data_IF_027062759563
#
_entry.id   IF_027062759563
#
_cell.length_a   1.000
_cell.length_b   1.000
_cell.length_c   1.000
_cell.angle_alpha   90.00
_cell.angle_beta   90.00
_cell.angle_gamma   90.00
#
_symmetry.space_group_name_H-M   'P 1'
#
loop_
_entity.id
_entity.type
_entity.pdbx_description
1 polymer ?
#
# COMPACT_ATOMS: atom_id res chain seq x y z
N UNK A 1 21.68 -13.63 4.90
CA UNK A 1 20.40 -12.54 4.72
C UNK A 1 19.49 -12.43 3.14
N UNK A 2 18.54 -11.80 3.64
CA UNK A 2 17.00 -12.20 2.57
C UNK A 2 17.42 -10.58 1.74
N UNK A 3 18.67 -9.74 2.11
CA UNK A 3 19.03 -8.89 0.96
C UNK A 3 20.15 -9.64 -0.07
N UNK A 4 20.65 -10.39 0.14
CA UNK A 4 21.66 -11.08 -0.40
C UNK A 4 20.65 -12.37 -1.30
N UNK A 5 19.79 -13.00 -0.49
CA UNK A 5 18.99 -13.75 -1.33
C UNK A 5 18.39 -13.18 -2.75
N UNK A 6 18.20 -11.53 -2.52
CA UNK A 6 16.98 -11.17 -3.82
C UNK A 6 18.07 -10.70 -4.55
N UNK A 7 19.22 -10.10 -4.04
CA UNK A 7 20.44 -9.86 -5.17
C UNK A 7 20.63 -10.80 -5.78
N UNK A 8 21.50 -12.07 -5.58
CA UNK A 8 20.96 -13.63 -6.39
C UNK A 8 20.50 -13.37 -7.04
N UNK A 9 19.17 -13.32 -6.99
CA UNK A 9 18.09 -13.75 -7.49
C UNK A 9 17.66 -12.77 -8.89
N UNK A 10 18.44 -11.58 -8.40
CA UNK A 10 18.33 -10.26 -9.95
C UNK A 10 19.59 -10.70 -10.45
N UNK A 11 20.40 -11.54 -10.53
CA UNK A 11 21.57 -11.67 -11.29
C UNK A 11 21.56 -12.65 -11.63
N UNK A 12 21.30 -13.38 -11.53
CA UNK A 12 20.15 -14.59 -12.38
C UNK A 12 19.51 -14.47 -13.34
N UNK A 13 18.45 -13.83 -12.93
CA UNK A 13 18.19 -12.56 -13.87
C UNK A 13 18.38 -12.15 -14.86
N UNK A 14 19.12 -11.13 -15.05
CA UNK A 14 19.47 -10.37 -15.48
C UNK A 14 20.55 -10.68 -16.32
N UNK A 15 21.36 -12.00 -16.05
CA UNK A 15 22.42 -13.14 -16.47
C UNK A 15 21.44 -13.70 -17.87
N UNK A 16 20.49 -14.26 -17.69
CA UNK A 16 19.83 -15.01 -18.24
C UNK A 16 18.95 -14.28 -19.03
N UNK A 17 18.51 -12.94 -19.18
CA UNK A 17 18.03 -12.04 -19.79
C UNK A 17 19.06 -11.15 -21.05
N UNK A 18 20.46 -11.06 -20.35
CA UNK A 18 21.12 -10.66 -21.59
C UNK A 18 22.35 -11.78 -22.05
N UNK A 19 22.10 -13.07 -21.44
CA UNK A 19 22.82 -14.23 -22.31
C UNK A 19 24.13 -14.09 -21.33
N UNK A 20 24.52 -13.38 -20.57
CA UNK A 20 25.60 -13.84 -19.43
C UNK A 20 25.49 -14.53 -18.22
N UNK A 21 26.89 -14.68 -17.38
CA UNK A 21 27.00 -15.35 -16.77
C UNK A 21 27.67 -14.63 -15.91
N UNK A 22 28.23 -13.44 -15.59
CA UNK A 22 28.48 -12.89 -14.33
C UNK A 22 27.88 -13.43 -13.09
N UNK A 23 29.35 -13.42 -11.80
CA UNK A 23 29.23 -13.49 -10.66
C UNK A 23 28.68 -12.38 -9.90
N UNK A 24 28.40 -12.02 -8.60
CA UNK A 24 27.86 -11.08 -7.84
C UNK A 24 28.82 -10.22 -8.50
N UNK A 25 29.87 -10.40 -7.88
CA UNK A 25 31.64 -9.12 -8.10
C UNK A 25 31.19 -8.53 -9.26
N UNK A 26 31.34 -9.61 -10.90
CA UNK A 26 31.72 -9.11 -11.55
C UNK A 26 30.40 -8.46 -12.29
N UNK A 27 28.70 -8.59 -11.52
CA UNK A 27 27.56 -7.92 -11.63
C UNK A 27 27.95 -6.33 -10.69
N UNK A 28 28.55 -6.89 -9.58
CA UNK A 28 28.73 -5.19 -8.67
C UNK A 28 29.55 -4.43 -9.46
N UNK A 29 30.75 -5.01 -10.00
CA UNK A 29 31.46 -4.41 -10.81
C UNK A 29 31.06 -3.76 -12.12
N UNK A 30 30.75 -4.24 -13.05
CA UNK A 30 30.16 -4.18 -14.59
C UNK A 30 28.75 -3.02 -14.25
N UNK A 31 27.87 -3.21 -13.59
CA UNK A 31 26.90 -2.49 -13.70
C UNK A 31 26.14 -1.85 -12.79
N UNK A 32 26.36 -2.10 -11.13
CA UNK A 32 25.99 -1.85 -10.04
C UNK A 32 26.58 -0.66 -9.79
N UNK A 33 28.69 -0.66 -9.57
CA UNK A 33 29.08 0.12 -9.35
C UNK A 33 28.95 1.64 -10.14
N UNK A 34 29.10 1.52 -11.56
CA UNK A 34 28.84 2.10 -12.67
C UNK A 34 27.28 2.97 -12.34
N UNK A 35 26.32 2.25 -12.43
CA UNK A 35 24.66 3.37 -12.65
C UNK A 35 25.05 3.76 -10.97
N UNK A 36 25.42 3.24 -9.55
CA UNK A 36 24.96 3.35 -8.03
C UNK A 36 25.81 4.54 -7.46
N UNK A 37 27.45 4.58 -7.80
CA UNK A 37 28.26 5.23 -7.01
C UNK A 37 29.84 5.77 -8.09
N UNK A 38 29.34 5.72 -9.31
CA UNK A 38 30.69 6.33 -10.33
C UNK A 38 29.89 7.98 -10.81
N UNK A 39 29.59 8.60 -10.11
CA UNK A 39 28.52 9.99 -10.06
C UNK A 39 28.32 10.22 -8.53
N UNK A 40 28.86 11.86 -8.29
CA UNK A 40 28.81 12.58 -7.38
C UNK A 40 27.13 12.51 -6.71
N UNK A 41 26.20 12.23 -7.55
CA UNK A 41 25.00 12.31 -7.19
C UNK A 41 24.53 9.88 -6.88
N UNK A 42 25.12 9.71 -5.70
CA UNK A 42 24.75 8.53 -5.68
C UNK A 42 22.89 8.21 -5.65
N UNK A 43 22.80 6.53 -6.23
CA UNK A 43 21.58 6.27 -6.17
C UNK A 43 21.27 5.54 -4.62
N UNK A 44 22.11 5.19 -3.73
CA UNK A 44 22.06 4.77 -2.63
C UNK A 44 23.02 4.99 -1.96
N UNK A 45 22.56 5.55 -0.46
CA UNK A 45 22.99 5.56 0.76
C UNK A 45 23.39 4.22 1.17
N UNK A 46 24.96 4.26 1.83
CA UNK A 46 25.27 2.60 2.88
C UNK A 46 26.02 3.20 4.23
N UNK A 47 24.87 3.58 4.85
CA UNK A 47 26.11 3.61 5.91
C UNK A 47 27.17 3.39 6.53
N UNK A 48 28.20 4.38 6.93
CA UNK A 48 29.85 3.71 7.49
C UNK A 48 30.64 3.12 6.54
N UNK A 49 29.86 2.81 4.67
CA UNK A 49 30.67 2.31 3.84
C UNK A 49 31.64 3.31 3.49
N UNK A 50 32.76 2.57 2.26
CA UNK A 50 33.54 3.58 2.27
C UNK A 50 33.61 4.52 1.03
N UNK A 51 32.05 4.25 0.79
CA UNK A 51 31.68 5.40 -0.35
C UNK A 51 30.83 6.48 0.58
N UNK A 52 30.20 5.90 1.86
CA UNK A 52 29.71 6.96 2.38
C UNK A 52 30.79 7.84 3.34
N UNK A 53 31.88 7.35 3.48
CA UNK A 53 33.15 8.02 4.14
C UNK A 53 33.50 8.73 2.92
N UNK A 54 33.74 8.49 1.58
CA UNK A 54 34.33 9.68 1.01
C UNK A 54 33.16 10.72 0.66
N UNK A 55 31.74 10.31 0.26
CA UNK A 55 31.07 11.37 0.25
C UNK A 55 30.98 12.52 1.76
N UNK A 56 30.65 11.80 2.85
CA UNK A 56 31.04 12.65 3.92
C UNK A 56 32.23 13.88 3.85
N UNK A 57 33.07 13.56 3.21
CA UNK A 57 34.32 14.51 3.12
C UNK A 57 34.44 14.91 1.50
N UNK A 58 33.50 14.82 0.84
CA UNK A 58 32.79 15.91 -0.69
C UNK A 58 33.23 17.30 -0.15
N UNK A 59 33.06 18.05 0.74
CA UNK A 59 33.34 19.47 0.86
C UNK A 59 34.72 19.97 1.07
N UNK A 60 35.85 18.88 1.44
CA UNK A 60 37.27 19.22 1.26
C UNK A 60 37.95 18.42 0.27
N UNK A 61 37.59 17.01 -0.57
CA UNK A 61 38.08 16.39 -1.37
C UNK A 61 37.21 15.99 -2.25
N UNK A 62 36.55 16.69 -3.54
CA UNK A 62 35.66 16.81 -4.26
C UNK A 62 35.79 14.97 -4.48
N UNK A 63 34.32 14.31 -5.11
CA UNK A 63 34.14 12.97 -5.51
C UNK A 63 34.63 13.16 -7.16
N UNK A 64 35.93 13.04 -7.27
CA UNK A 64 36.24 13.13 -8.73
C UNK A 64 36.27 11.42 -8.83
N UNK A 65 36.76 10.72 -10.05
CA UNK A 65 36.59 9.23 -10.44
C UNK A 65 37.50 8.48 -9.64
N UNK A 66 38.83 9.65 -9.38
CA UNK A 66 40.19 9.35 -8.65
C UNK A 66 39.71 8.54 -6.99
N UNK A 67 38.96 9.40 -6.84
CA UNK A 67 38.37 9.36 -4.97
C UNK A 67 37.43 7.87 -5.16
N UNK A 68 36.52 7.71 -6.25
CA UNK A 68 35.30 7.30 -5.92
C UNK A 68 35.60 5.05 -6.34
N UNK A 69 36.90 5.53 -7.32
CA UNK A 69 37.98 3.95 -7.87
C UNK A 69 38.71 3.81 -6.72
N UNK A 70 39.38 4.96 -5.45
CA UNK A 70 40.16 4.35 -4.37
C UNK A 70 39.08 4.03 -3.14
N UNK A 71 37.60 4.34 -2.90
CA UNK A 71 36.30 4.12 -2.27
C UNK A 71 36.51 2.84 -2.63
N UNK A 72 36.19 2.27 -4.31
CA UNK A 72 36.02 0.90 -4.53
C UNK A 72 36.64 -0.11 -4.40
N UNK A 73 38.13 0.29 -4.62
CA UNK A 73 39.41 -0.31 -3.89
C UNK A 73 39.62 -1.36 -2.86
N UNK A 74 38.94 0.16 -1.83
CA UNK A 74 38.83 -0.14 -0.09
C UNK A 74 37.57 -0.83 0.27
N UNK A 75 36.71 -0.85 -0.66
CA UNK A 75 35.15 -1.66 -0.78
C UNK A 75 35.53 -3.20 -0.80
N UNK A 76 36.40 -3.58 -1.63
CA UNK A 76 36.81 -4.82 -2.39
C UNK A 76 37.26 -5.47 -1.23
N UNK A 77 38.80 -4.69 -0.58
CA UNK A 77 39.66 -5.27 0.40
C UNK A 77 38.66 -5.52 1.55
N UNK A 78 38.13 -4.47 2.01
CA UNK A 78 37.37 -5.26 3.16
C UNK A 78 36.17 -6.10 3.26
N UNK A 79 35.29 -6.31 2.11
CA UNK A 79 34.60 -7.10 1.81
C UNK A 79 35.56 -8.50 1.85
N UNK A 80 36.72 -8.73 0.79
CA UNK A 80 37.39 -9.83 1.27
C UNK A 80 38.27 -10.40 2.19
N UNK A 81 38.19 -9.12 3.00
CA UNK A 81 39.44 -9.36 4.39
C UNK A 81 38.88 -9.66 6.07
N UNK A 82 37.93 -8.33 5.49
CA UNK A 82 37.21 -8.09 7.17
C UNK A 82 35.98 -9.19 7.23
N UNK A 83 35.59 -9.48 8.38
CA UNK A 83 34.64 -10.04 9.07
C UNK A 83 33.24 -9.42 8.48
N UNK A 84 32.34 -9.93 8.02
CA UNK A 84 30.96 -9.29 7.52
C UNK A 84 30.67 -8.63 8.55
N UNK A 85 29.96 -7.20 8.41
CA UNK A 85 29.54 -6.44 9.11
C UNK A 85 28.45 -5.40 8.69
N UNK A 86 27.32 -5.03 9.10
CA UNK A 86 25.62 -4.49 8.73
C UNK A 86 26.88 -2.70 8.05
N UNK A 87 27.61 -2.34 7.59
CA UNK A 87 28.22 -1.46 6.79
C UNK A 87 28.66 -1.66 5.59
N UNK A 88 29.09 -2.87 5.68
CA UNK A 88 29.06 -3.69 3.80
C UNK A 88 28.00 -4.90 3.38
N UNK A 89 27.86 -5.43 4.93
CA UNK A 89 26.81 -6.58 4.71
C UNK A 89 25.29 -5.97 4.74
N UNK A 90 24.82 -5.45 3.82
CA UNK A 90 23.23 -4.80 4.09
C UNK A 90 22.39 -5.61 4.61
N UNK A 91 21.66 -5.33 5.36
CA UNK A 91 20.62 -6.19 6.19
C UNK A 91 21.31 -7.14 7.42
N UNK A 92 22.60 -7.51 7.12
CA UNK A 92 22.87 -8.17 8.54
C UNK A 92 23.22 -7.93 9.40
N UNK A 93 23.77 -8.29 10.52
CA UNK A 93 24.38 -7.63 11.89
C UNK A 93 24.96 -6.36 11.94
N UNK A 94 25.13 -5.14 12.63
CA UNK A 94 26.22 -4.88 12.98
C UNK A 94 27.29 -5.43 13.59
N UNK A 95 28.74 -4.82 13.65
CA UNK A 95 30.22 -5.38 13.89
C UNK A 95 29.72 -6.03 15.98
N UNK A 96 28.65 -4.99 16.53
CA UNK A 96 28.32 -5.11 17.69
C UNK A 96 26.64 -5.87 17.01
N UNK A 97 26.25 -6.96 17.35
CA UNK A 97 24.80 -7.43 17.37
C UNK A 97 24.25 -6.79 18.22
N UNK A 98 24.07 -6.33 18.94
CA UNK A 98 23.16 -5.31 20.06
C UNK A 98 22.85 -4.33 19.43
N UNK A 99 24.11 -3.32 18.49
CA UNK A 99 23.69 -2.36 18.35
C UNK A 99 22.51 -2.46 17.49
N UNK A 100 21.90 -0.51 17.71
CA UNK A 100 20.30 -0.93 16.57
C UNK A 100 20.76 -0.53 15.34
N UNK A 101 21.90 -0.47 14.39
CA UNK A 101 21.57 -1.08 13.16
C UNK A 101 22.28 -2.28 12.19
N UNK A 102 21.77 -3.34 13.58
CA UNK A 102 21.66 -4.92 13.56
C UNK A 102 20.58 -5.28 13.22
N UNK A 103 20.57 -5.85 11.43
CA UNK A 103 19.44 -6.51 11.12
C UNK A 103 19.73 -8.10 11.19
N UNK A 104 18.35 -8.46 11.13
CA UNK A 104 18.52 -10.26 10.66
C UNK A 104 19.17 -11.61 11.40
N UNK A 105 19.70 -10.63 13.33
CA UNK A 105 20.63 -11.54 13.62
C UNK A 105 20.34 -12.72 13.95
N UNK A 106 20.88 -13.81 14.04
CA UNK A 106 20.11 -15.35 13.93
C UNK A 106 21.41 -16.19 15.28
N UNK A 107 20.86 -17.01 15.40
CA UNK A 107 21.79 -18.08 16.23
C UNK A 107 21.93 -18.87 15.17
N UNK A 108 21.42 -19.20 14.03
CA UNK A 108 21.75 -20.09 12.89
C UNK A 108 23.37 -19.77 12.11
N UNK A 109 24.32 -20.34 12.41
CA UNK A 109 25.20 -20.06 12.21
C UNK A 109 25.54 -20.30 10.13
N UNK A 110 25.49 -19.28 9.56
CA UNK A 110 24.89 -19.05 7.72
C UNK A 110 26.43 -18.96 7.39
N UNK A 111 26.99 -20.12 6.59
CA UNK A 111 28.42 -19.23 5.84
C UNK A 111 28.29 -18.08 5.01
N UNK A 112 28.61 -16.72 5.79
CA UNK A 112 28.68 -16.00 4.41
C UNK A 112 30.22 -15.59 4.14
N UNK A 113 29.54 -15.69 2.76
CA UNK A 113 30.68 -15.61 1.56
C UNK A 113 30.76 -14.21 1.08
N UNK A 114 32.19 -14.04 0.64
CA UNK A 114 32.53 -12.69 -0.53
C UNK A 114 31.10 -12.47 -1.38
N UNK A 115 30.86 -13.62 -1.82
CA UNK A 115 29.54 -13.44 -2.89
C UNK A 115 28.70 -13.36 -2.42
N UNK A 116 27.87 -13.44 -1.47
CA UNK A 116 26.99 -13.03 -0.59
C UNK A 116 26.85 -11.38 -0.16
N UNK A 117 28.03 -10.96 0.03
CA UNK A 117 28.21 -9.42 0.46
C UNK A 117 27.98 -8.81 -0.72
N UNK A 118 28.56 -8.92 -1.54
CA UNK A 118 28.25 -8.23 -2.83
C UNK A 118 26.70 -7.97 -3.21
N UNK A 119 26.08 -9.67 -3.27
CA UNK A 119 24.72 -9.40 -3.72
C UNK A 119 23.82 -8.97 -2.78
N UNK A 120 24.71 -8.97 -1.66
CA UNK A 120 23.20 -7.69 0.00
C UNK A 120 23.35 -6.45 -0.63
N UNK A 121 24.22 -5.89 -1.47
CA UNK A 121 24.42 -4.28 -1.94
C UNK A 121 23.09 -4.40 -2.97
N UNK A 122 23.15 -5.14 -4.00
CA UNK A 122 22.15 -5.57 -5.01
C UNK A 122 20.71 -5.65 -4.42
N UNK A 123 20.74 -6.32 -3.74
CA UNK A 123 19.50 -6.90 -2.88
C UNK A 123 18.79 -5.67 -2.14
N UNK A 124 19.47 -4.74 -1.72
CA UNK A 124 19.29 -3.29 -0.87
C UNK A 124 18.65 -2.53 -1.48
N UNK A 125 18.99 -2.09 -3.14
CA UNK A 125 18.83 -1.64 -3.69
C UNK A 125 17.82 -1.62 -4.26
N UNK A 126 17.08 -2.95 -4.18
CA UNK A 126 15.77 -3.85 -4.92
C UNK A 126 14.31 -3.48 -3.93
N UNK A 127 14.98 -2.55 -2.77
CA UNK A 127 13.42 -2.16 -1.50
C UNK A 127 12.63 -1.07 -2.30
N UNK A 128 11.21 -1.74 -2.69
CA UNK A 128 10.32 -1.06 -2.57
C UNK A 128 9.86 0.04 -1.51
N UNK A 129 10.35 1.63 -1.02
CA UNK A 129 10.25 2.21 -0.29
C UNK A 129 8.38 3.02 -0.43
N UNK A 130 7.92 2.69 0.82
CA UNK A 130 6.71 2.96 1.12
C UNK A 130 6.17 4.33 1.71
N UNK A 131 5.05 4.73 1.72
CA UNK A 131 4.89 5.95 3.36
C UNK A 131 4.99 5.21 4.71
N UNK A 132 5.70 6.00 5.90
CA UNK A 132 5.73 5.24 7.04
C UNK A 132 7.14 4.58 7.19
N UNK A 133 8.30 4.50 6.37
CA UNK A 133 9.63 4.92 6.34
C UNK A 133 9.85 2.80 5.91
N UNK A 134 9.10 2.18 5.74
CA UNK A 134 9.51 0.95 5.08
C UNK A 134 9.70 0.34 4.21
N UNK A 135 10.50 -0.81 3.74
CA UNK A 135 11.02 -1.15 2.44
C UNK A 135 10.50 -2.55 2.18
N UNK A 136 10.01 -2.47 1.25
CA UNK A 136 9.61 -3.58 0.86
C UNK A 136 10.54 -4.78 -0.25
N UNK A 137 11.02 -6.20 -0.01
CA UNK A 137 11.33 -7.33 -0.97
C UNK A 137 10.76 -7.90 -1.22
N UNK A 138 10.78 -8.13 -2.79
CA UNK A 138 9.41 -8.88 -3.48
C UNK A 138 10.21 -9.92 -3.98
N UNK A 139 9.87 -11.13 -4.07
CA UNK A 139 10.71 -12.14 -4.59
C UNK A 139 9.86 -12.41 -5.86
N UNK A 140 9.50 -11.76 -7.44
CA UNK A 140 8.90 -11.96 -8.14
C UNK A 140 9.60 -11.37 -9.39
N UNK A 141 9.69 -12.33 -10.56
CA UNK A 141 10.66 -11.69 -11.60
C UNK A 141 10.44 -10.87 -12.18
N UNK A 142 8.87 -10.58 -12.94
CA UNK A 142 8.19 -8.98 -13.03
C UNK A 142 9.03 -8.08 -12.05
N UNK A 143 8.63 -8.43 -11.12
CA UNK A 143 9.39 -6.97 -9.87
C UNK A 143 10.64 -6.32 -9.66
N UNK A 144 11.51 -7.77 -10.23
CA UNK A 144 13.22 -7.42 -10.10
C UNK A 144 13.59 -7.20 -11.47
N UNK A 145 12.69 -7.62 -12.55
CA UNK A 145 13.40 -6.94 -14.12
C UNK A 145 13.02 -5.49 -13.87
N UNK A 146 11.75 -4.93 -13.53
CA UNK A 146 11.40 -3.83 -13.66
C UNK A 146 12.13 -2.93 -13.04
N UNK A 147 12.43 -2.99 -11.59
CA UNK A 147 13.36 -2.25 -10.43
C UNK A 147 14.37 -2.06 -11.44
N UNK A 148 14.84 -3.17 -11.74
CA UNK A 148 16.39 -3.27 -12.58
C UNK A 148 16.33 -1.84 -13.99
N UNK A 149 15.63 -1.88 -14.19
CA UNK A 149 15.01 -1.49 -15.40
C UNK A 149 15.11 0.04 -14.90
N UNK A 150 14.27 0.06 -13.80
CA UNK A 150 13.79 1.48 -13.02
C UNK A 150 14.84 2.15 -12.32
N UNK A 151 15.89 1.75 -12.02
CA UNK A 151 17.70 2.26 -12.06
C UNK A 151 18.32 3.28 -12.77
N UNK A 152 18.19 2.54 -14.16
CA UNK A 152 18.85 3.35 -15.07
C UNK A 152 17.80 4.96 -15.20
N UNK A 153 16.71 4.40 -15.52
CA UNK A 153 15.71 5.95 -15.25
C UNK A 153 15.50 6.84 -14.52
N UNK A 154 16.22 6.08 -13.19
CA UNK A 154 16.25 6.97 -12.36
C UNK A 154 17.33 7.57 -12.11
N UNK A 155 18.51 7.30 -12.63
CA UNK A 155 20.07 7.97 -13.43
C UNK A 155 19.84 8.90 -13.85
N UNK A 156 18.73 8.74 -15.42
CA UNK A 156 18.49 9.63 -16.00
C UNK A 156 17.95 10.84 -15.56
N UNK A 157 17.06 10.66 -15.12
CA UNK A 157 16.02 11.02 -13.98
C UNK A 157 16.71 12.46 -13.23
N UNK A 158 17.41 11.57 -12.57
CA UNK A 158 18.54 13.21 -11.69
C UNK A 158 19.48 13.49 -12.37
N UNK A 159 19.71 12.96 -13.48
CA UNK A 159 20.69 14.25 -14.38
C UNK A 159 20.13 15.00 -14.93
N UNK A 160 18.90 14.79 -15.14
CA UNK A 160 18.08 15.56 -15.80
C UNK A 160 17.38 16.92 -14.48
N UNK A 161 17.41 16.33 -13.60
CA UNK A 161 16.81 17.20 -12.80
C UNK A 161 17.87 17.60 -11.04
N UNK A 162 18.88 18.77 -12.07
CA UNK A 162 19.83 19.01 -10.77
C UNK A 162 19.87 19.37 -9.56
N UNK A 163 18.50 19.64 -9.17
CA UNK A 163 18.07 20.28 -7.29
C UNK A 163 17.49 19.25 -7.01
N UNK A 164 17.18 17.85 -7.38
CA UNK A 164 16.52 16.47 -6.99
C UNK A 164 17.58 15.73 -5.81
N UNK A 165 17.47 15.73 -4.77
CA UNK A 165 18.13 14.96 -3.63
C UNK A 165 18.83 13.76 -4.02
N UNK A 166 20.07 13.08 -4.02
CA UNK A 166 20.31 11.84 -4.39
C UNK A 166 19.40 11.00 -3.08
N UNK A 167 20.17 9.79 -3.19
CA UNK A 167 19.93 8.80 -2.29
C UNK A 167 18.41 7.91 -2.03
N UNK A 168 18.14 8.56 -3.21
CA UNK A 168 16.23 8.08 -2.64
C UNK A 168 15.82 6.63 -3.51
N UNK A 169 16.96 5.82 -3.86
CA UNK A 169 16.52 4.70 -4.54
C UNK A 169 15.30 3.71 -4.22
N UNK A 170 15.27 3.64 -3.17
CA UNK A 170 14.03 2.72 -2.50
C UNK A 170 12.71 3.58 -2.55
N UNK A 171 12.44 5.25 -2.28
CA UNK A 171 11.52 6.26 -2.52
C UNK A 171 11.39 6.00 -4.28
N UNK A 172 12.39 6.25 -5.18
CA UNK A 172 12.21 5.67 -6.39
C UNK A 172 11.32 4.34 -7.15
N UNK A 173 12.11 3.36 -6.59
CA UNK A 173 11.18 2.19 -6.73
C UNK A 173 9.99 1.62 -6.39
N UNK A 174 9.58 2.66 -5.22
CA UNK A 174 7.97 2.62 -4.90
C UNK A 174 7.54 3.58 -5.59
N UNK A 175 7.91 4.63 -6.88
CA UNK A 175 7.01 5.16 -7.71
C UNK A 175 7.00 4.65 -8.80
N UNK A 176 8.45 3.92 -9.00
CA UNK A 176 8.59 3.11 -10.07
C UNK A 176 7.58 2.28 -10.29
N UNK A 177 7.58 1.16 -9.36
CA UNK A 177 6.79 0.04 -9.60
C UNK A 177 5.21 0.48 -9.51
N UNK A 178 5.03 1.38 -8.83
CA UNK A 178 3.55 2.24 -9.42
C UNK A 178 3.21 2.68 -11.10
N UNK A 179 4.17 3.45 -11.95
CA UNK A 179 4.21 3.62 -12.89
C UNK A 179 4.17 2.20 -14.11
N UNK A 180 5.73 1.55 -13.95
CA UNK A 180 5.84 0.47 -14.62
C UNK A 180 4.28 -0.40 -14.57
N UNK A 181 3.93 -0.73 -14.01
CA UNK A 181 2.84 -1.30 -13.33
C UNK A 181 1.45 -0.88 -13.89
N UNK A 182 1.52 0.41 -14.66
CA UNK A 182 -0.08 1.01 -14.75
C UNK A 182 -0.44 0.95 -16.14
N UNK A 183 -1.47 0.60 -16.31
CA UNK A 183 -2.18 -0.19 -17.85
C UNK A 183 -2.18 0.98 -18.76
N UNK A 184 -1.51 2.10 -18.34
CA UNK A 184 -1.49 2.90 -19.36
C UNK A 184 0.19 3.39 -19.68
N UNK A 185 1.32 2.42 -19.17
CA UNK A 185 2.42 2.46 -19.36
C UNK A 185 2.73 2.40 -20.76
N UNK A 186 3.62 3.23 -20.66
CA UNK A 186 4.43 3.09 -22.13
C UNK A 186 6.27 3.22 -21.77
N UNK A 187 6.31 2.34 -22.48
CA UNK A 187 8.09 2.20 -22.31
C UNK A 187 8.95 3.39 -22.95
N UNK A 188 8.29 3.52 -24.74
CA UNK A 188 9.55 4.88 -24.86
C UNK A 188 8.79 6.33 -24.30
N UNK A 189 7.92 6.32 -23.91
CA UNK A 189 7.63 7.81 -23.04
C UNK A 189 7.16 7.35 -21.35
N UNK A 190 7.78 6.82 -20.97
CA UNK A 190 7.80 6.41 -19.38
C UNK A 190 7.40 7.53 -18.11
N UNK A 191 7.54 8.63 -19.05
CA UNK A 191 6.97 9.85 -17.63
C UNK A 191 5.80 10.19 -18.31
N UNK A 192 5.38 10.13 -19.27
CA UNK A 192 3.80 10.28 -19.72
C UNK A 192 2.47 10.94 -19.03
N UNK A 193 2.21 9.71 -18.39
CA UNK A 193 1.29 9.22 -18.18
C UNK A 193 1.05 9.71 -16.57
N UNK A 194 2.04 9.52 -15.64
CA UNK A 194 2.56 9.42 -14.56
C UNK A 194 3.78 10.25 -14.09
N UNK A 195 4.11 10.97 -13.61
CA UNK A 195 5.50 11.50 -12.91
C UNK A 195 5.46 11.34 -11.57
N UNK A 196 6.43 11.09 -10.98
CA UNK A 196 6.87 11.36 -9.57
C UNK A 196 6.41 12.60 -8.86
N UNK A 197 6.04 12.42 -7.66
CA UNK A 197 5.53 13.73 -7.19
C UNK A 197 6.65 14.03 -6.50
N UNK A 198 7.22 15.58 -6.58
CA UNK A 198 7.97 16.36 -6.19
C UNK A 198 7.99 17.49 -5.06
N UNK A 199 8.47 17.14 -4.02
CA UNK A 199 8.44 18.09 -2.80
C UNK A 199 9.73 19.10 -2.86
N UNK A 200 9.42 20.42 -3.29
CA UNK A 200 10.43 21.32 -2.80
C UNK A 200 10.52 22.25 -1.74
N UNK A 201 11.82 21.66 -0.65
CA UNK A 201 12.20 22.67 0.18
C UNK A 201 12.26 24.32 -0.20
N UNK A 202 11.03 25.21 0.65
CA UNK A 202 11.14 26.48 -0.23
C UNK A 202 12.29 27.46 0.93
N UNK A 203 13.40 27.04 1.72
CA UNK A 203 14.30 27.26 2.16
C UNK A 203 15.49 27.06 1.24
N UNK A 204 15.68 25.51 1.11
CA UNK A 204 16.85 25.15 0.78
C UNK A 204 17.03 24.84 -1.06
N UNK A 205 15.66 25.01 -1.25
CA UNK A 205 15.44 24.63 -3.42
C UNK A 205 15.41 23.62 -3.30
N UNK A 206 15.79 22.70 -2.30
CA UNK A 206 16.23 21.10 -2.73
C UNK A 206 15.06 20.47 -3.09
N UNK A 207 14.71 19.76 -4.33
CA UNK A 207 13.24 18.69 -4.84
C UNK A 207 13.74 17.52 -3.90
N UNK A 208 13.11 16.74 -3.50
CA UNK A 208 12.82 15.32 -3.17
C UNK A 208 11.72 14.29 -3.65
N UNK A 209 11.55 13.36 -4.16
CA UNK A 209 10.72 12.61 -4.41
C UNK A 209 9.71 11.96 -3.65
N UNK A 210 8.70 12.33 -3.29
CA UNK A 210 8.00 11.84 -2.05
C UNK A 210 7.59 10.59 -2.37
N UNK A 211 7.75 9.62 -0.72
CA UNK A 211 7.34 8.25 -0.87
C UNK A 211 6.24 8.21 -0.98
N UNK A 212 5.41 6.84 -1.87
CA UNK A 212 4.17 6.78 -2.63
C UNK A 212 3.50 5.80 -1.61
N UNK A 213 2.69 6.02 -1.47
CA UNK A 213 1.69 5.22 -0.07
C UNK A 213 1.66 3.51 -0.62
N UNK A 214 1.72 2.91 0.72
CA UNK A 214 1.83 1.56 0.77
C UNK A 214 0.23 0.83 -0.42
N UNK A 215 -0.64 1.49 -0.14
CA UNK A 215 -2.26 0.99 -1.02
C UNK A 215 -1.29 1.11 -2.41
N UNK A 216 -1.24 2.16 -3.11
CA UNK A 216 -0.50 2.50 -4.60
C UNK A 216 0.24 1.28 -4.84
N UNK A 217 1.14 1.21 -4.24
CA UNK A 217 1.89 -0.06 -4.80
C UNK A 217 1.43 -1.22 -4.47
N UNK A 218 0.81 -2.02 -3.64
CA UNK A 218 -0.21 -2.98 -3.76
C UNK A 218 -1.52 -2.99 -4.64
N UNK A 219 -2.00 -1.90 -4.82
CA UNK A 219 -2.91 -1.84 -6.17
C UNK A 219 -2.31 -2.45 -7.39
N UNK A 220 -0.97 -1.98 -7.74
CA UNK A 220 -0.42 -1.91 -9.00
C UNK A 220 0.36 -3.28 -9.13
N UNK A 221 1.09 -4.11 -7.87
CA UNK A 221 0.98 -5.48 -7.92
C UNK A 221 -0.31 -6.14 -8.12
N UNK A 222 -1.15 -6.20 -7.43
CA UNK A 222 -2.49 -6.26 -7.51
C UNK A 222 -3.00 -6.63 -9.65
N UNK A 223 -3.14 -5.36 -9.54
CA UNK A 223 -2.78 -4.89 -11.37
C UNK A 223 -2.16 -5.78 -12.25
N UNK A 224 -0.75 -6.14 -12.09
CA UNK A 224 0.25 -6.90 -13.02
C UNK A 224 0.17 -8.52 -12.49
N UNK A 225 -0.16 -8.86 -11.25
CA UNK A 225 0.18 -9.88 -10.91
C UNK A 225 -1.11 -10.74 -9.94
N UNK A 226 -2.52 -10.60 -10.63
CA UNK A 226 -4.18 -10.51 -10.16
C UNK A 226 -4.00 -11.68 -9.57
N UNK A 227 -3.41 -12.57 -9.78
CA UNK A 227 -3.76 -14.46 -9.53
C UNK A 227 -2.71 -15.08 -8.14
N UNK A 228 -1.70 -13.97 -7.62
CA UNK A 228 -0.64 -14.42 -6.91
C UNK A 228 -0.63 -13.86 -5.85
N UNK A 229 -0.72 -14.83 -4.50
CA UNK A 229 -0.19 -14.54 -3.27
C UNK A 229 1.62 -14.48 -3.12
N UNK A 230 1.85 -13.04 -2.82
CA UNK A 230 3.01 -12.59 -2.33
C UNK A 230 3.90 -12.33 -1.45
N UNK A 231 4.69 -12.97 -1.21
CA UNK A 231 5.51 -13.07 0.40
C UNK A 231 6.62 -12.12 -0.20
N UNK A 232 6.42 -10.84 1.04
CA UNK A 232 7.42 -10.03 1.17
C UNK A 232 7.89 -9.57 2.24
N UNK A 233 9.14 -9.59 1.91
CA UNK A 233 10.02 -9.05 3.77
C UNK A 233 10.03 -7.57 3.30
N UNK A 234 9.62 -7.11 5.08
CA UNK A 234 9.34 -5.78 5.56
C UNK A 234 9.88 -5.36 6.50
N UNK A 235 11.40 -4.65 5.83
CA UNK A 235 12.19 -3.99 6.98
C UNK A 235 12.41 -2.64 6.60
N UNK A 236 13.09 -1.78 7.52
CA UNK A 236 13.60 -0.28 7.03
C UNK A 236 15.37 -0.13 7.74
N UNK A 237 16.05 -0.08 6.76
CA UNK A 237 17.19 0.39 7.37
C UNK A 237 17.74 1.78 7.73
N UNK A 238 18.06 2.42 8.80
CA UNK A 238 18.05 3.68 8.82
C UNK A 238 19.15 3.78 10.11
N UNK A 239 19.25 4.99 10.61
CA UNK A 239 19.98 4.90 12.04
C UNK A 239 19.66 3.76 13.01
N UNK A 240 18.44 3.89 13.07
CA UNK A 240 17.81 2.55 13.48
C UNK A 240 17.23 1.48 12.77
N UNK A 241 17.26 0.14 12.53
CA UNK A 241 17.32 -0.68 11.92
C UNK A 241 15.64 -1.30 12.53
N UNK A 242 14.33 -1.33 11.68
CA UNK A 242 13.52 -2.27 12.20
C UNK A 242 13.35 -3.26 10.63
N UNK A 243 12.86 -4.17 11.58
CA UNK A 243 12.17 -6.15 11.01
C UNK A 243 11.20 -5.92 11.01
N UNK A 244 10.58 -6.36 10.30
CA UNK A 244 8.91 -6.58 10.63
C UNK A 244 9.08 -8.24 10.19
N UNK A 245 9.81 -8.47 8.87
CA UNK A 245 9.29 -9.87 8.80
C UNK A 245 8.93 -10.51 7.40
N UNK A 246 8.42 -11.57 7.30
CA UNK A 246 7.54 -11.72 6.00
C UNK A 246 6.34 -11.52 5.93
N UNK A 247 5.34 -11.08 5.49
CA UNK A 247 3.90 -10.97 5.11
C UNK A 247 3.72 -11.12 3.69
N UNK A 248 2.92 -11.30 3.94
CA UNK A 248 1.53 -12.27 2.61
C UNK A 248 0.98 -11.51 2.09
N UNK A 249 0.76 -10.89 0.99
CA UNK A 249 0.15 -9.72 0.35
C UNK A 249 -1.27 -10.89 -1.01
N UNK A 250 -2.25 -10.59 -0.57
CA UNK A 250 -3.50 -11.46 -0.95
C UNK A 250 -4.05 -10.50 -1.94
N UNK A 251 -2.97 -9.91 -3.34
CA UNK A 251 -2.97 -9.67 -4.46
C UNK A 251 -4.72 -10.01 -5.21
N UNK A 252 -4.75 -11.23 -4.92
CA UNK A 252 -6.31 -11.52 -5.85
C UNK A 252 -7.68 -10.35 -5.30
N UNK A 253 -7.43 -10.87 -3.93
CA UNK A 253 -8.34 -10.07 -2.95
C UNK A 253 -8.53 -8.95 -3.14
N UNK A 254 -7.29 -8.12 -3.45
CA UNK A 254 -7.27 -6.47 -3.77
C UNK A 254 -7.44 -6.28 -4.59
N UNK A 255 -7.23 -7.12 -5.92
CA UNK A 255 -7.65 -7.02 -7.35
C UNK A 255 -9.06 -7.12 -7.55
N UNK A 256 -9.79 -8.21 -6.76
CA UNK A 256 -11.38 -7.95 -6.61
C UNK A 256 -11.96 -6.91 -5.71
N UNK A 257 -11.12 -6.40 -4.69
CA UNK A 257 -11.83 -5.23 -4.38
C UNK A 257 -12.15 -4.02 -4.87
N UNK A 258 -11.11 -3.84 -6.20
CA UNK A 258 -10.80 -2.97 -7.35
C UNK A 258 -12.10 -2.97 -8.18
N UNK A 259 -12.32 -3.92 -8.54
CA UNK A 259 -13.32 -4.71 -9.51
C UNK A 259 -14.75 -4.21 -9.10
N UNK A 260 -14.80 -4.37 -7.97
CA UNK A 260 -15.87 -4.30 -7.14
C UNK A 260 -16.16 -2.89 -6.44
N UNK A 261 -15.20 -2.18 -6.25
CA UNK A 261 -15.55 -0.41 -6.07
C UNK A 261 -15.81 -0.21 -7.57
N UNK A 262 -15.44 -0.02 -8.86
CA UNK A 262 -15.84 -0.09 -9.87
C UNK A 262 -16.91 -0.21 -10.63
N UNK A 263 -17.45 -1.56 -10.27
CA UNK A 263 -18.72 -2.10 -10.27
C UNK A 263 -20.05 -0.87 -9.49
N UNK A 264 -19.97 -0.82 -8.46
CA UNK A 264 -20.89 -0.06 -7.31
C UNK A 264 -20.14 1.28 -7.42
N UNK A 265 -19.16 1.95 -8.60
CA UNK A 265 -18.90 3.48 -8.55
C UNK A 265 -20.38 3.65 -10.06
N UNK A 266 -20.21 2.27 -10.63
CA UNK A 266 -21.17 2.64 -12.14
C UNK A 266 -22.28 2.71 -11.72
N UNK A 267 -22.68 1.53 -10.61
CA UNK A 267 -24.28 1.19 -10.52
C UNK A 267 -24.80 2.65 -9.54
N UNK A 268 -23.94 3.32 -9.04
CA UNK A 268 -24.51 4.51 -8.15
C UNK A 268 -24.16 6.00 -9.05
N UNK A 269 -23.63 5.85 -10.49
CA UNK A 269 -23.28 7.03 -11.62
C UNK A 269 -22.35 8.09 -11.07
N UNK A 270 -21.44 7.34 -10.05
CA UNK A 270 -20.48 8.30 -9.40
C UNK A 270 -19.02 8.61 -10.55
N UNK A 271 -18.49 9.53 -11.13
CA UNK A 271 -17.24 10.00 -11.88
C UNK A 271 -16.37 9.87 -11.27
N UNK A 272 -15.99 8.54 -10.84
CA UNK A 272 -14.33 8.60 -10.89
C UNK A 272 -13.52 8.89 -11.41
N UNK A 273 -12.98 10.01 -11.29
CA UNK A 273 -11.18 10.39 -11.34
C UNK A 273 -9.92 9.70 -11.41
N UNK A 274 -9.05 10.06 -12.13
CA UNK A 274 -7.62 9.41 -10.93
C UNK A 274 -7.32 10.26 -9.87
N UNK A 275 -7.57 11.69 -9.74
CA UNK A 275 -7.04 12.02 -8.34
C UNK A 275 -8.14 11.40 -7.30
N UNK A 276 -9.76 11.37 -7.40
CA UNK A 276 -10.42 11.02 -6.64
C UNK A 276 -10.09 9.55 -5.99
N UNK A 277 -9.61 8.94 -6.65
CA UNK A 277 -8.89 7.70 -6.09
C UNK A 277 -7.36 7.50 -4.85
N UNK A 278 -7.46 8.60 -5.08
CA UNK A 278 -6.24 9.33 -3.90
C UNK A 278 -6.99 8.79 -2.32
N UNK A 279 -8.56 9.43 -2.40
CA UNK A 279 -8.78 8.95 -0.96
C UNK A 279 -8.99 7.53 -0.93
N UNK A 280 -8.79 6.48 -1.99
CA UNK A 280 -9.07 5.04 -1.68
C UNK A 280 -7.80 4.86 -1.11
N UNK A 281 -6.69 5.71 -0.57
CA UNK A 281 -5.36 4.88 0.07
C UNK A 281 -5.23 5.45 1.12
N UNK A 282 -6.54 6.63 1.66
CA UNK A 282 -6.38 6.76 3.33
C UNK A 282 -6.82 5.81 4.14
N UNK A 283 -6.21 4.66 4.12
CA UNK A 283 -6.43 3.76 5.24
C UNK A 283 -6.84 3.72 6.94
N UNK A 284 -7.13 3.06 7.33
CA UNK A 284 -7.34 3.33 9.05
C UNK A 284 -6.10 3.00 9.61
N UNK A 285 -5.32 1.87 8.88
CA UNK A 285 -4.15 1.42 9.26
C UNK A 285 -3.38 1.91 8.80
N UNK A 286 -1.70 2.34 8.95
CA UNK A 286 -0.74 2.70 8.46
C UNK A 286 0.13 1.14 8.27
N UNK A 287 1.09 1.19 6.92
CA UNK A 287 1.53 0.08 6.94
C UNK A 287 2.22 -1.05 7.69
N UNK A 288 2.76 -0.71 9.15
CA UNK A 288 3.48 -1.07 9.99
C UNK A 288 2.25 -2.00 10.62
N UNK A 289 1.25 -1.06 11.01
CA UNK A 289 0.14 -2.01 11.86
C UNK A 289 -0.82 -2.81 10.66
N UNK A 290 -0.83 -2.81 9.72
CA UNK A 290 -1.16 -3.19 8.63
C UNK A 290 -0.67 -4.61 8.40
N UNK A 291 0.57 -4.45 8.63
CA UNK A 291 1.52 -6.05 8.60
C UNK A 291 1.33 -6.69 9.59
N UNK A 292 1.04 -5.73 10.61
CA UNK A 292 0.87 -6.48 12.19
C UNK A 292 -0.45 -7.94 12.32
N UNK A 293 -1.33 -7.51 11.00
CA UNK A 293 -2.72 -8.26 10.65
C UNK A 293 -1.94 -10.34 10.59
N UNK A 294 -0.90 -10.11 10.12
CA UNK A 294 -0.11 -10.93 9.27
C UNK A 294 -0.13 -11.44 8.32
N UNK A 295 -0.97 -10.66 7.70
CA UNK A 295 -1.18 -10.53 6.16
C UNK A 295 -2.17 -9.36 5.39
N UNK A 296 -1.57 -9.05 3.95
CA UNK A 296 -2.03 -8.35 3.66
C UNK A 296 -3.07 -8.24 2.29
N UNK A 297 -4.67 -7.94 2.77
CA UNK A 297 -6.04 -8.44 2.18
C UNK A 297 -6.91 -7.15 2.81
N UNK A 298 -7.94 -7.78 2.08
CA UNK A 298 -9.50 -6.87 2.47
C UNK A 298 -9.08 -6.02 3.77
N UNK A 299 -9.25 -6.93 4.79
CA UNK A 299 -8.96 -5.96 6.36
C UNK A 299 -7.97 -4.81 6.43
N UNK A 300 -6.97 -5.00 6.06
CA UNK A 300 -5.90 -3.72 5.94
C UNK A 300 -6.35 -2.51 4.96
N UNK A 301 -7.07 -2.97 4.02
CA UNK A 301 -7.50 -1.34 3.25
C UNK A 301 -9.01 -0.90 4.07
N UNK A 302 -9.13 -1.21 5.17
CA UNK A 302 -10.47 -0.14 6.17
C UNK A 302 -10.26 1.01 5.81
N UNK A 303 -10.88 1.61 5.39
CA UNK A 303 -11.28 3.44 4.83
C UNK A 303 -10.88 3.47 6.44
N UNK A 304 -10.14 4.81 6.34
CA UNK A 304 -10.28 5.82 7.72
C UNK A 304 -11.66 6.39 7.95
N UNK A 305 -11.67 6.42 9.09
CA UNK A 305 -12.54 7.42 10.27
C UNK A 305 -14.47 5.92 9.71
N UNK A 306 -14.46 5.32 8.66
CA UNK A 306 -15.69 4.53 8.59
C UNK A 306 -15.98 3.68 10.04
N UNK A 307 -14.96 2.99 11.11
CA UNK A 307 -14.84 2.21 12.27
C UNK A 307 -15.62 3.35 13.38
N UNK A 308 -15.82 4.70 13.03
CA UNK A 308 -16.56 5.50 13.87
C UNK A 308 -18.43 5.13 13.53
N UNK A 309 -18.38 4.74 12.47
CA UNK A 309 -19.80 4.41 12.18
C UNK A 309 -20.51 3.05 12.09
N UNK A 310 -19.45 1.94 12.61
CA UNK A 310 -19.91 1.03 12.66
C UNK A 310 -20.24 0.84 14.38
N UNK A 311 -21.74 -0.13 14.28
CA UNK A 311 -22.22 -0.41 15.79
C UNK A 311 -20.67 -0.95 16.59
N UNK A 312 -20.63 -1.06 17.61
CA UNK A 312 -20.16 -1.58 18.79
C UNK A 312 -21.18 -2.07 20.15
N UNK A 313 -20.13 -2.72 20.67
CA UNK A 313 -20.80 -2.71 21.98
C UNK A 313 -20.84 -1.72 22.93
N UNK A 314 -19.84 -0.35 22.80
CA UNK A 314 -20.07 1.16 23.74
C UNK A 314 -21.03 1.78 22.71
N UNK A 315 -21.82 1.68 21.85
CA UNK A 315 -22.48 2.50 20.99
C UNK A 315 -23.00 2.56 19.99
N UNK A 316 -24.42 2.76 19.25
CA UNK A 316 -24.92 2.56 17.86
C UNK A 316 -23.98 3.01 16.78
N UNK A 317 -22.99 3.77 17.01
CA UNK A 317 -21.94 4.29 15.34
C UNK A 317 -22.59 5.98 15.29
N UNK A 318 -21.42 6.94 15.16
CA UNK A 318 -21.92 7.95 14.48
C UNK A 318 -23.05 7.86 13.19
N UNK A 319 -23.78 8.78 13.17
CA UNK A 319 -24.68 8.83 11.55
C UNK A 319 -23.95 9.06 10.92
N UNK A 320 -24.13 8.75 9.30
CA UNK A 320 -23.51 9.12 7.84
C UNK A 320 -24.93 10.95 7.42
N UNK A 321 -23.32 11.27 7.31
CA UNK A 321 -24.34 12.68 7.01
C UNK A 321 -24.98 13.06 5.63
N UNK A 322 -25.66 13.27 5.35
CA UNK A 322 -26.47 13.58 3.80
C UNK A 322 -25.56 14.05 3.16
N UNK A 323 -25.46 13.57 1.76
CA UNK A 323 -25.16 14.21 0.69
C UNK A 323 -26.18 15.72 0.29
N UNK A 324 -25.33 16.62 0.11
CA UNK A 324 -26.10 17.96 -0.42
C UNK A 324 -26.62 17.73 -1.79
N UNK A 325 -25.97 16.93 -2.58
CA UNK A 325 -26.77 16.31 -3.99
C UNK A 325 -25.73 14.81 -4.55
N UNK A 326 -26.43 14.72 -5.96
CA UNK A 326 -25.18 13.40 -6.43
C UNK A 326 -23.75 13.98 -6.60
N UNK A 327 -23.52 14.95 -6.97
CA UNK A 327 -22.37 15.67 -7.22
C UNK A 327 -21.52 16.14 -5.27
N UNK A 328 -22.05 15.80 -4.65
CA UNK A 328 -21.25 15.65 -3.70
C UNK A 328 -19.90 14.94 -3.47
N UNK A 329 -18.83 15.46 -3.19
CA UNK A 329 -17.22 15.33 -3.04
C UNK A 329 -17.28 13.58 -1.82
N UNK A 330 -17.90 13.95 -1.03
CA UNK A 330 -18.20 12.71 0.36
C UNK A 330 -18.92 11.66 -0.15
N UNK A 331 -19.69 11.26 -1.86
CA UNK A 331 -20.24 9.81 -1.99
C UNK A 331 -18.69 9.51 -2.57
N UNK A 332 -17.55 9.77 -2.93
CA UNK A 332 -16.49 9.20 -3.29
C UNK A 332 -16.28 8.40 -1.96
N UNK A 333 -16.16 8.61 -0.91
CA UNK A 333 -15.83 8.07 0.46
C UNK A 333 -16.73 7.58 0.75
N UNK A 334 -18.36 7.46 0.70
CA UNK A 334 -19.21 7.03 0.94
C UNK A 334 -19.11 5.33 0.39
N UNK A 335 -18.85 5.41 -1.36
CA UNK A 335 -18.57 4.38 -2.19
C UNK A 335 -17.33 3.74 -1.59
N UNK A 336 -16.13 4.00 -1.03
CA UNK A 336 -15.73 3.24 -0.61
C UNK A 336 -15.96 2.74 0.90
N UNK A 337 -16.44 2.96 1.69
CA UNK A 337 -17.44 2.38 2.57
C UNK A 337 -17.88 1.39 2.55
N UNK A 338 -18.88 1.68 1.04
CA UNK A 338 -19.42 0.83 0.74
C UNK A 338 -18.80 -0.95 -0.02
N UNK A 339 -17.65 -0.36 -0.62
CA UNK A 339 -17.33 -1.45 -1.10
C UNK A 339 -16.54 -2.01 -0.26
N UNK A 340 -15.53 -1.44 0.66
CA UNK A 340 -15.17 -2.32 1.81
C UNK A 340 -15.74 -3.19 2.63
N UNK A 341 -16.95 -2.47 3.09
CA UNK A 341 -18.54 -3.63 3.99
C UNK A 341 -18.57 -4.57 2.98
N UNK A 342 -19.14 -4.41 1.94
CA UNK A 342 -19.73 -5.22 1.11
C UNK A 342 -18.46 -6.77 0.47
N UNK A 343 -16.91 -6.23 0.62
CA UNK A 343 -16.06 -6.96 0.57
C UNK A 343 -15.82 -8.06 1.44
N UNK A 344 -15.64 -7.14 2.94
CA UNK A 344 -15.87 -7.75 3.97
C UNK A 344 -17.01 -8.66 4.38
N UNK A 345 -18.33 -8.58 4.22
CA UNK A 345 -19.46 -8.98 4.07
C UNK A 345 -19.40 -10.05 2.94
N UNK A 346 -18.35 -10.55 1.86
CA UNK A 346 -18.46 -11.42 0.78
C UNK A 346 -20.02 -11.65 0.15
N UNK A 347 -20.64 -10.70 0.77
CA UNK A 347 -22.13 -10.68 -0.24
C UNK A 347 -22.47 -9.51 -1.36
N UNK A 348 -22.38 -9.64 -2.35
CA UNK A 348 -22.88 -8.45 -2.98
C UNK A 348 -24.37 -8.33 -3.49
N UNK A 349 -25.20 -9.38 -2.94
CA UNK A 349 -26.70 -9.06 -3.21
C UNK A 349 -27.03 -7.90 -2.46
N UNK A 350 -26.21 -7.93 -1.33
CA UNK A 350 -26.37 -6.80 -0.08
C UNK A 350 -26.28 -5.36 -1.11
N UNK A 351 -26.06 -5.34 -1.86
CA UNK A 351 -25.87 -4.01 -2.73
C UNK A 351 -27.08 -3.50 -3.11
N UNK A 352 -27.65 -4.51 -4.09
CA UNK A 352 -29.40 -4.09 -4.14
C UNK A 352 -30.46 -3.91 -3.12
N UNK A 353 -30.09 -4.98 -2.06
CA UNK A 353 -31.03 -5.08 -0.81
C UNK A 353 -31.26 -3.91 -0.50
N UNK A 354 -29.85 -3.58 -0.29
CA UNK A 354 -29.68 -2.30 1.23
C UNK A 354 -30.02 -0.98 0.10
N UNK A 355 -30.02 -0.99 -0.81
CA UNK A 355 -30.34 -0.11 -1.45
C UNK A 355 -31.82 0.31 -1.94
N UNK A 356 -32.23 -0.92 -2.31
CA UNK A 356 -34.47 -1.15 -2.00
C UNK A 356 -34.44 -0.63 -0.87
N UNK A 357 -33.98 -1.44 0.31
CA UNK A 357 -34.77 -1.14 1.27
C UNK A 357 -34.67 0.50 2.26
N UNK A 358 -33.37 1.06 1.50
CA UNK A 358 -32.79 2.22 1.56
C UNK A 358 -33.97 3.38 1.24
N UNK A 359 -34.50 3.04 -0.03
CA UNK A 359 -35.75 4.17 -0.40
C UNK A 359 -36.92 3.90 0.06
N UNK A 360 -36.93 2.59 0.46
CA UNK A 360 -38.52 2.12 1.09
C UNK A 360 -38.53 3.12 2.39
N UNK A 361 -37.27 3.07 3.22
CA UNK A 361 -37.26 3.75 4.24
C UNK A 361 -37.55 4.95 4.79
N UNK A 362 -36.78 5.63 3.48
CA UNK A 362 -36.88 7.03 3.03
C UNK A 362 -38.51 7.67 2.52
N UNK A 363 -38.68 6.53 1.73
CA UNK A 363 -40.59 6.96 1.05
C UNK A 363 -41.49 6.96 2.58
N UNK A 364 -41.11 6.01 3.47
CA UNK A 364 -41.94 5.65 4.69
C UNK A 364 -41.73 6.62 5.35
N UNK A 365 -40.37 7.55 5.64
CA UNK A 365 -40.12 8.67 6.63
C UNK A 365 -41.12 9.86 6.17
N UNK A 366 -41.31 10.13 4.86
CA UNK A 366 -41.66 11.51 4.33
C UNK A 366 -43.33 11.27 3.66
N UNK A 367 -43.99 10.12 4.88
CA UNK A 367 -45.18 9.94 4.84
C UNK A 367 -46.44 10.64 5.93
N UNK A 368 -46.81 11.40 5.17
CA UNK A 368 -48.28 11.74 6.40
C UNK A 368 -47.53 13.11 6.99
N UNK A 369 -48.61 14.53 6.34
CA UNK A 369 -48.43 16.32 7.27
C UNK A 369 -48.59 16.04 8.56
N UNK A 370 -49.01 14.99 9.27
CA UNK A 370 -49.15 14.55 11.12
C UNK A 370 -48.75 13.85 11.65
N UNK A 371 -48.77 12.93 10.58
CA UNK A 371 -47.62 11.45 10.97
C UNK A 371 -46.04 11.69 10.59
N UNK A 372 -45.41 12.53 9.91
CA UNK A 372 -44.17 12.64 9.36
C UNK A 372 -43.15 12.36 11.06
N UNK A 373 -43.15 12.78 11.95
CA UNK A 373 -42.46 12.26 12.99
C UNK A 373 -42.35 11.23 14.00
N UNK A 374 -43.43 10.61 13.63
CA UNK A 374 -43.80 8.98 13.83
C UNK A 374 -43.43 7.88 13.37
N UNK A 375 -43.34 8.26 11.96
CA UNK A 375 -42.63 7.39 11.12
C UNK A 375 -41.22 7.77 10.81
N UNK A 376 -41.14 8.24 10.87
CA UNK A 376 -39.39 9.23 10.66
C UNK A 376 -38.85 8.71 12.17
N UNK A 377 -39.47 8.72 13.07
CA UNK A 377 -38.83 8.15 14.86
C UNK A 377 -38.85 6.58 14.52
N UNK A 378 -39.84 5.70 13.78
CA UNK A 378 -39.81 4.34 13.49
C UNK A 378 -38.43 4.29 12.92
N UNK A 379 -38.36 4.46 11.77
CA UNK A 379 -36.82 4.33 11.30
C UNK A 379 -35.61 4.30 11.78
N UNK A 380 -35.70 5.63 12.71
CA UNK A 380 -34.49 6.02 13.62
C UNK A 380 -34.49 4.62 14.60
N UNK A 381 -35.22 4.79 14.91
CA UNK A 381 -34.69 3.68 16.10
C UNK A 381 -34.68 1.94 15.33
N UNK A 382 -35.55 1.67 13.97
CA UNK A 382 -34.92 0.33 13.85
C UNK A 382 -33.58 0.55 13.23
N UNK A 383 -32.67 2.01 12.75
CA UNK A 383 -31.47 2.18 11.98
C UNK A 383 -30.55 2.08 13.41
N UNK A 384 -31.03 2.64 14.60
CA UNK A 384 -30.68 2.53 16.08
C UNK A 384 -30.21 0.74 16.46
N UNK A 385 -30.74 0.28 16.21
CA UNK A 385 -30.53 -1.75 16.40
C UNK A 385 -29.21 -1.53 16.43
N UNK A 386 -28.71 -2.28 17.81
CA UNK A 386 -27.61 -2.48 18.50
C UNK A 386 -27.06 -3.92 18.06
N UNK A 387 -28.03 -4.85 17.75
CA UNK A 387 -27.80 -6.28 17.72
C UNK A 387 -29.09 -6.67 16.73
N UNK A 388 -28.45 -8.21 16.14
CA UNK A 388 -29.61 -8.76 15.17
C UNK A 388 -31.05 -8.92 15.62
N UNK A 389 -31.07 -9.27 17.05
CA UNK A 389 -32.39 -9.25 18.01
C UNK A 389 -33.20 -8.34 17.82
N UNK A 390 -33.05 -6.76 18.28
CA UNK A 390 -33.38 -5.52 18.47
C UNK A 390 -33.63 -5.32 16.96
N UNK A 391 -33.24 -5.29 16.03
CA UNK A 391 -33.41 -5.31 14.78
C UNK A 391 -34.23 -5.74 14.11
N UNK A 392 -34.28 -7.14 14.39
CA UNK A 392 -35.67 -8.14 13.68
C UNK A 392 -37.12 -8.00 14.48
N UNK A 393 -37.06 -7.26 15.78
CA UNK A 393 -37.71 -6.78 16.20
C UNK A 393 -38.85 -5.82 16.06
N UNK A 394 -37.93 -4.94 15.60
CA UNK A 394 -37.96 -3.58 15.11
C UNK A 394 -38.70 -3.82 13.81
N UNK A 395 -37.93 -4.54 13.41
CA UNK A 395 -38.52 -4.71 11.59
C UNK A 395 -39.65 -5.10 11.67
N UNK A 396 -40.35 -6.82 12.37
CA UNK A 396 -41.76 -7.19 12.41
C UNK A 396 -42.75 -5.97 12.69
N UNK A 397 -42.14 -5.00 13.81
CA UNK A 397 -43.28 -3.75 13.67
C UNK A 397 -43.11 -2.88 12.42
N UNK A 398 -42.28 -2.51 12.04
CA UNK A 398 -42.08 -1.93 10.57
C UNK A 398 -43.30 -2.23 9.43
N UNK A 399 -43.05 -3.97 9.21
CA UNK A 399 -43.90 -4.35 8.53
C UNK A 399 -45.37 -4.66 8.87
N UNK A 400 -45.61 -4.74 10.00
CA UNK A 400 -46.72 -4.12 10.15
C UNK A 400 -47.99 -3.01 10.10
N UNK A 401 -46.90 -1.88 9.86
CA UNK A 401 -47.22 -0.54 9.30
C UNK A 401 -47.17 -0.99 7.77
N UNK A 402 -46.39 -1.35 7.12
CA UNK A 402 -46.15 -1.21 5.68
C UNK A 402 -46.19 -2.31 4.85
N UNK A 403 -47.25 -3.15 4.60
CA UNK A 403 -48.16 -4.20 4.17
C UNK A 403 -47.32 -4.28 2.51
N UNK A 404 -47.47 -3.18 2.11
CA UNK A 404 -47.11 -3.13 0.66
C UNK A 404 -45.65 -3.26 0.04
N UNK A 405 -45.01 -3.31 0.78
CA UNK A 405 -43.62 -3.40 0.96
C UNK A 405 -42.65 -5.25 1.66
N UNK A 406 -44.14 -6.03 2.23
CA UNK A 406 -43.84 -7.05 2.96
C UNK A 406 -42.60 -7.78 2.64
N UNK A 407 -42.60 -8.39 0.94
CA UNK A 407 -41.74 -8.85 0.01
C UNK A 407 -40.58 -8.78 0.46
N UNK A 408 -40.25 -7.53 0.36
CA UNK A 408 -39.12 -6.66 0.74
C UNK A 408 -37.83 -6.80 1.83
N UNK A 409 -38.88 -6.63 2.55
CA UNK A 409 -38.96 -6.32 4.44
C UNK A 409 -38.17 -8.27 4.70
N UNK A 410 -39.40 -9.58 4.00
CA UNK A 410 -39.43 -10.40 4.31
C UNK A 410 -37.74 -11.26 3.83
N UNK A 411 -37.27 -10.66 2.65
CA UNK A 411 -36.22 -10.93 2.08
C UNK A 411 -35.08 -10.06 3.03
N UNK A 412 -35.01 -9.40 3.52
CA UNK A 412 -33.99 -8.05 4.24
C UNK A 412 -34.53 -9.25 6.27
N UNK A 413 -35.24 -9.34 6.58
CA UNK A 413 -35.40 -10.26 7.67
C UNK A 413 -34.37 -11.67 7.41
N UNK A 414 -35.09 -12.49 6.28
CA UNK A 414 -34.00 -13.74 5.66
C UNK A 414 -32.45 -13.46 5.86
N UNK A 415 -32.42 -12.27 5.43
CA UNK A 415 -30.58 -12.46 4.77
C UNK A 415 -29.77 -11.73 6.19
N UNK A 416 -30.40 -11.36 7.10
CA UNK A 416 -29.96 -11.00 8.74
C UNK A 416 -30.04 -12.01 9.59
N UNK A 417 -30.97 -12.70 9.60
CA UNK A 417 -31.36 -14.30 10.46
C UNK A 417 -29.84 -14.76 9.81
N UNK A 418 -29.22 -15.09 8.70
CA UNK A 418 -28.59 -15.81 8.09
C UNK A 418 -27.66 -15.19 8.32
N UNK A 419 -27.57 -14.05 8.45
CA UNK A 419 -25.74 -14.31 8.28
C UNK A 419 -25.10 -13.93 9.85
N UNK A 420 -23.60 -14.36 9.70
CA UNK A 420 -23.30 -14.29 11.13
C UNK A 420 -23.21 -12.97 12.03
N UNK A 421 -23.01 -13.95 13.01
CA UNK A 421 -23.50 -12.18 14.45
C UNK A 421 -22.17 -11.38 13.93
N UNK A 422 -21.24 -11.83 14.03
CA UNK A 422 -19.49 -10.68 13.24
C UNK A 422 -19.93 -10.05 12.90
N UNK A 423 -20.81 -10.31 11.82
CA UNK A 423 -20.95 -9.62 10.50
C UNK A 423 -22.49 -8.36 10.37
N UNK A 424 -22.98 -8.69 11.36
CA UNK A 424 -24.38 -7.42 11.69
C UNK A 424 -23.79 -6.02 12.09
N UNK A 425 -22.83 -5.99 12.45
CA UNK A 425 -22.61 -4.87 12.70
C UNK A 425 -22.06 -3.72 11.20
N UNK A 426 -21.32 -4.61 10.43
CA UNK A 426 -20.99 -4.11 9.35
C UNK A 426 -22.63 -3.89 8.00
N UNK A 427 -23.28 -4.74 8.05
CA UNK A 427 -24.51 -4.65 7.34
C UNK A 427 -25.40 -3.58 8.17
N UNK A 428 -25.14 -3.63 9.35
CA UNK A 428 -25.93 -2.08 10.03
C UNK A 428 -25.29 -1.12 9.63
N UNK A 429 -23.99 -0.68 9.23
CA UNK A 429 -23.76 0.58 8.98
C UNK A 429 -23.74 1.01 7.37
N UNK A 430 -23.49 -0.38 6.52
CA UNK A 430 -23.78 -0.40 4.97
C UNK A 430 -25.30 0.30 4.99
N UNK A 431 -26.47 -0.20 5.70
CA UNK A 431 -27.98 0.40 5.55
C UNK A 431 -27.82 1.66 6.05
N UNK A 432 -27.38 2.02 6.86
CA UNK A 432 -27.35 3.68 7.44
C UNK A 432 -26.65 4.37 6.65
N UNK A 433 -25.77 4.06 5.84
CA UNK A 433 -24.88 4.64 4.67
C UNK A 433 -26.01 4.95 3.49
N UNK A 434 -26.42 3.32 2.88
CA UNK A 434 -27.64 3.65 1.76
C UNK A 434 -28.67 4.39 2.22
N UNK A 435 -29.29 4.32 3.45
CA UNK A 435 -30.43 5.39 4.15
C UNK A 435 -30.11 6.73 3.77
N UNK A 436 -28.44 7.60 4.08
CA UNK A 436 -28.21 8.68 4.39
C UNK A 436 -28.05 8.99 2.52
N UNK A 437 -27.57 8.36 2.15
CA UNK A 437 -27.30 8.56 0.06
C UNK A 437 -28.76 8.55 0.27
N UNK A 438 -29.63 8.11 -0.01
CA UNK A 438 -30.86 7.97 -0.56
C UNK A 438 -31.72 9.19 0.09
N UNK A 439 -31.41 9.88 1.01
CA UNK A 439 -32.16 11.22 1.75
C UNK A 439 -31.03 12.19 0.59
N UNK A 440 -30.48 12.44 0.01
CA UNK A 440 -29.77 13.52 -0.60
C UNK A 440 -30.56 13.45 -1.47
N UNK A 441 -30.94 15.20 -1.96
CA UNK A 441 -31.87 16.24 -2.60
C UNK A 441 -31.32 16.01 -4.14
#
# INVERSE_FOLDING_TARGET
MYTAYIGKRLIELVNNREGKNRSAQEFYDEVYIPLFFLNERYLQHVNNSKFDQAYKQKGKIPLTSDVLAKALTGQHAKIQKDAPDGSFFLGGAAAESSAGTSGQVTDILLPITSHEVYASWIGAAMGVGVSGGLNLLIDSDEVLLALYDGWFRYREYLTQTPNLKPHQINTWNGYWITNAFDGLYDANYPFANQQPEIKTDSKTGTASVETTPWVKVIFALAEKMPKQIINTYVYSLSQMNTTIGFVSMELPAVRSFKELYQKISKVESIIVSTDSLATLYDTALGFQKACELGKIGIPALEPKQLREHIPSIHGEGKPFKTPKNLNDSILLTYNFYQTWIIAMLNNQQLIDLTKKIAVILKDFSSQGDRGKKVTSNAVDDLLKSSNRRQFIEKLADFVKQNEAEKIAFDELGETVVLMPLTDFPLFMALLKLKYAVAQAK
#
